data_IF_957186225504
#
_entry.id   IF_957186225504
#
_cell.length_a   1.000
_cell.length_b   1.000
_cell.length_c   1.000
_cell.angle_alpha   90.00
_cell.angle_beta   90.00
_cell.angle_gamma   90.00
#
_symmetry.space_group_name_H-M   'P 1'
#
loop_
_entity.id
_entity.type
_entity.pdbx_description
1 polymer ?
#
# COMPACT_ATOMS: atom_id res chain seq x y z
N UNK A 1 15.29 1.63 -21.11
CA UNK A 1 13.87 0.59 -21.66
C UNK A 1 13.27 -0.37 -20.43
N UNK A 2 14.33 -0.87 -19.16
CA UNK A 2 13.52 -1.57 -18.10
C UNK A 2 12.69 -1.28 -17.19
N UNK A 3 13.02 0.48 -17.22
CA UNK A 3 12.29 1.14 -16.03
C UNK A 3 10.79 1.38 -16.67
N UNK A 4 10.16 1.75 -17.53
CA UNK A 4 9.00 1.39 -18.13
C UNK A 4 8.20 0.12 -18.55
N UNK A 5 8.62 -0.90 -18.35
CA UNK A 5 8.05 -2.67 -17.96
C UNK A 5 7.52 -2.08 -16.09
N UNK A 6 8.17 -1.43 -15.78
CA UNK A 6 8.00 -1.99 -14.29
C UNK A 6 7.04 -1.26 -13.57
N UNK A 7 6.72 -0.23 -14.07
CA UNK A 7 5.66 1.15 -14.08
C UNK A 7 4.06 -0.20 -14.68
N UNK A 8 4.44 -0.32 -15.96
CA UNK A 8 3.16 -1.04 -16.82
C UNK A 8 2.73 -2.33 -15.64
N UNK A 9 3.67 -3.31 -15.31
CA UNK A 9 3.66 -4.22 -14.49
C UNK A 9 2.87 -3.45 -13.35
N UNK A 10 3.22 -2.74 -12.47
CA UNK A 10 2.44 -2.28 -11.07
C UNK A 10 1.20 -1.83 -11.36
N UNK A 11 0.81 -0.93 -12.49
CA UNK A 11 -0.66 -0.61 -12.78
C UNK A 11 -1.08 -1.96 -13.44
N UNK A 12 -0.70 -2.79 -14.21
CA UNK A 12 -1.56 -3.48 -14.19
C UNK A 12 -1.97 -4.49 -13.22
N UNK A 13 -1.36 -4.94 -12.41
CA UNK A 13 -1.33 -5.53 -10.73
C UNK A 13 -2.39 -5.43 -10.44
N UNK A 14 -2.28 -3.09 -9.97
CA UNK A 14 -3.00 -3.07 -8.91
C UNK A 14 -4.33 -3.21 -9.65
N UNK A 15 -4.87 -2.79 -10.92
CA UNK A 15 -6.11 -2.93 -11.45
C UNK A 15 -6.78 -4.05 -11.35
N UNK A 16 -5.72 -5.01 -11.43
CA UNK A 16 -6.57 -6.53 -11.32
C UNK A 16 -6.35 -6.37 -9.93
N UNK A 17 -6.05 -6.75 -8.87
CA UNK A 17 -5.96 -6.87 -7.33
C UNK A 17 -7.40 -6.05 -6.81
N UNK A 18 -7.48 -4.51 -7.29
CA UNK A 18 -8.53 -4.07 -6.91
C UNK A 18 -10.26 -4.74 -7.29
N UNK A 19 -10.01 -4.85 -8.73
CA UNK A 19 -11.41 -5.98 -9.79
C UNK A 19 -11.61 -7.11 -8.69
N UNK A 20 -10.45 -7.75 -8.50
CA UNK A 20 -10.38 -9.10 -7.35
C UNK A 20 -11.14 -9.36 -6.00
N UNK A 21 -10.42 -8.12 -5.55
CA UNK A 21 -10.86 -7.78 -4.29
C UNK A 21 -12.40 -7.15 -4.31
N UNK A 22 -12.74 -6.27 -5.43
CA UNK A 22 -14.19 -5.48 -5.00
C UNK A 22 -14.95 -6.80 -5.96
N UNK A 23 -14.80 -7.65 -6.65
CA UNK A 23 -15.74 -8.87 -6.87
C UNK A 23 -16.23 -10.08 -5.41
N UNK A 24 -15.13 -10.13 -4.82
CA UNK A 24 -15.17 -10.76 -3.66
C UNK A 24 -15.75 -10.25 -2.51
N UNK A 25 -15.34 -8.68 -2.22
CA UNK A 25 -16.31 -7.92 -0.93
C UNK A 25 -17.89 -7.93 -1.93
N UNK A 26 -18.20 -7.68 -3.05
CA UNK A 26 -19.46 -7.76 -3.50
C UNK A 26 -20.69 -8.89 -3.59
N UNK A 27 -19.93 -10.46 -3.41
CA UNK A 27 -20.65 -11.63 -3.08
C UNK A 27 -20.40 -11.93 -1.97
N UNK A 28 -19.40 -11.62 -0.71
CA UNK A 28 -19.64 -11.57 0.87
C UNK A 28 -20.60 -10.56 1.47
N UNK A 29 -21.11 -9.54 0.84
CA UNK A 29 -21.53 -8.09 1.52
C UNK A 29 -22.98 -8.06 0.72
N UNK A 30 -23.49 -8.62 -0.77
CA UNK A 30 -24.26 -8.37 -1.30
C UNK A 30 -24.62 -6.63 -1.83
N UNK A 31 -23.66 -6.39 -1.82
CA UNK A 31 -23.55 -4.71 -2.06
C UNK A 31 -22.51 -4.44 -3.01
N UNK A 32 -22.88 -3.44 -3.95
CA UNK A 32 -22.47 -2.53 -4.84
C UNK A 32 -21.75 -1.55 -4.57
N UNK A 33 -20.66 -1.11 -4.83
CA UNK A 33 -19.88 -0.15 -5.05
C UNK A 33 -20.13 1.35 -5.54
N UNK A 34 -19.72 2.39 -4.87
CA UNK A 34 -19.93 4.04 -5.97
C UNK A 34 -18.55 3.61 -6.15
N UNK A 35 -18.63 4.01 -7.41
CA UNK A 35 -17.23 4.29 -8.38
C UNK A 35 -16.65 5.75 -8.21
N UNK A 36 -15.49 6.29 -8.07
CA UNK A 36 -15.68 7.42 -8.31
C UNK A 36 -14.03 7.78 -9.24
N UNK A 37 -14.18 8.04 -9.96
CA UNK A 37 -12.64 8.05 -11.18
C UNK A 37 -12.73 9.86 -11.35
N UNK A 38 -11.03 10.25 -10.84
CA UNK A 38 -10.56 11.05 -10.51
C UNK A 38 -9.14 11.95 -11.15
N UNK A 39 -9.17 12.96 -11.67
CA UNK A 39 -7.74 12.93 -12.39
C UNK A 39 -7.31 14.31 -11.60
N UNK A 40 -5.74 14.63 -11.82
CA UNK A 40 -4.81 15.51 -11.20
C UNK A 40 -4.45 16.22 -12.60
N UNK A 41 -4.24 17.72 -12.12
CA UNK A 41 -4.10 18.81 -13.36
C UNK A 41 -2.40 18.68 -13.38
N UNK A 42 -1.90 17.80 -12.52
CA UNK A 42 -0.25 17.59 -12.86
C UNK A 42 -0.14 16.32 -13.03
N UNK A 43 -0.39 15.33 -13.45
CA UNK A 43 -0.69 14.39 -14.44
C UNK A 43 -1.14 13.12 -13.72
N UNK A 44 -1.70 12.43 -14.31
CA UNK A 44 -1.97 11.21 -13.41
C UNK A 44 -3.51 11.45 -12.72
N UNK A 45 -4.08 10.22 -11.84
CA UNK A 45 -5.46 10.17 -11.53
C UNK A 45 -5.61 8.97 -11.07
N UNK A 46 -6.94 8.17 -10.32
CA UNK A 46 -7.10 7.15 -9.62
C UNK A 46 -8.65 6.83 -9.35
N UNK A 47 -8.66 5.63 -9.08
CA UNK A 47 -9.71 4.88 -8.86
C UNK A 47 -10.28 4.86 -7.44
N UNK A 48 -11.59 5.39 -7.37
CA UNK A 48 -12.10 4.74 -5.76
C UNK A 48 -13.38 3.83 -5.85
N UNK A 49 -12.94 2.62 -5.14
CA UNK A 49 -14.45 2.18 -5.01
C UNK A 49 -14.78 2.48 -3.59
N UNK A 50 -16.29 2.13 -3.08
CA UNK A 50 -16.50 2.54 -1.81
C UNK A 50 -18.13 1.89 -1.74
N UNK A 51 -18.01 0.76 -0.70
CA UNK A 51 -19.01 0.15 -0.32
C UNK A 51 -19.82 0.17 0.58
N UNK A 52 -20.84 0.43 0.68
CA UNK A 52 -21.49 0.92 1.84
C UNK A 52 -23.17 0.76 2.41
N UNK A 53 -22.99 -0.15 3.71
CA UNK A 53 -24.41 -0.33 4.08
C UNK A 53 -25.10 -1.90 3.28
N UNK A 54 -24.16 -2.79 3.36
CA UNK A 54 -23.93 -4.31 3.15
C UNK A 54 -24.16 -4.47 4.67
N UNK A 55 -24.27 -6.27 4.42
CA UNK A 55 -24.31 -6.89 5.36
C UNK A 55 -23.34 -7.50 6.24
N UNK A 56 -22.51 -7.51 5.41
CA UNK A 56 -20.72 -7.58 5.97
C UNK A 56 -20.01 -6.61 6.67
N UNK A 57 -20.20 -5.77 6.05
CA UNK A 57 -19.29 -4.29 5.97
C UNK A 57 -19.99 -3.17 5.99
N UNK A 58 -20.16 -2.47 7.32
CA UNK A 58 -20.61 -0.90 7.51
C UNK A 58 -20.08 -0.23 5.92
N UNK A 59 -18.37 -0.20 6.11
CA UNK A 59 -18.26 0.14 5.02
C UNK A 59 -16.47 -0.35 4.62
N UNK A 60 -16.54 -0.22 3.44
CA UNK A 60 -15.44 -0.56 2.47
C UNK A 60 -14.78 0.33 1.68
N UNK A 61 -13.30 0.26 1.45
CA UNK A 61 -13.03 1.06 -0.15
C UNK A 61 -11.48 0.53 -0.23
N UNK A 62 -11.79 0.43 -1.74
CA UNK A 62 -10.55 0.29 -2.41
C UNK A 62 -9.92 1.16 -3.38
N UNK A 63 -8.84 1.12 -3.29
CA UNK A 63 -8.89 2.15 -3.85
C UNK A 63 -7.23 2.24 -4.58
N UNK A 64 -7.12 2.69 -6.26
CA UNK A 64 -5.86 2.60 -6.52
C UNK A 64 -5.80 4.06 -7.32
N UNK A 65 -4.08 4.36 -7.75
CA UNK A 65 -4.14 5.89 -7.78
C UNK A 65 -2.70 5.80 -9.24
N UNK A 66 -2.52 6.13 -9.84
CA UNK A 66 -2.02 6.22 -10.95
C UNK A 66 -1.18 7.98 -11.56
N UNK A 67 0.02 8.21 -10.73
CA UNK A 67 0.31 9.98 -10.19
C UNK A 67 1.41 10.07 -11.09
N UNK A 68 2.06 11.36 -11.64
CA UNK A 68 3.27 11.61 -12.38
C UNK A 68 3.07 12.78 -12.64
N UNK A 69 4.44 13.15 -12.62
CA UNK A 69 4.75 15.08 -12.69
C UNK A 69 6.04 15.10 -12.13
N UNK A 70 6.50 16.48 -12.01
CA UNK A 70 7.63 17.12 -11.99
C UNK A 70 7.39 16.89 -10.16
N UNK A 71 8.55 16.82 -8.92
CA UNK A 71 8.79 16.95 -7.59
C UNK A 71 9.15 18.46 -7.59
N UNK A 72 8.44 19.18 -6.62
CA UNK A 72 8.78 20.37 -6.08
C UNK A 72 10.00 20.05 -5.24
N UNK A 73 10.28 21.37 -5.12
CA UNK A 73 11.87 21.82 -4.26
C UNK A 73 11.38 21.09 -3.01
N UNK A 74 10.05 21.28 -2.16
CA UNK A 74 9.68 20.92 -1.09
C UNK A 74 9.85 18.77 -0.75
N UNK A 75 9.30 18.75 -1.75
CA UNK A 75 9.04 17.05 -2.03
C UNK A 75 10.93 16.64 -2.62
N UNK A 76 11.60 17.67 -3.15
CA UNK A 76 12.69 16.95 -3.66
C UNK A 76 13.86 17.06 -1.83
N UNK A 77 13.57 18.47 -0.89
CA UNK A 77 13.87 18.35 0.12
C UNK A 77 14.00 16.40 1.37
N UNK A 78 12.55 16.66 1.21
CA UNK A 78 12.08 15.57 1.80
C UNK A 78 12.85 14.38 1.58
N UNK A 79 12.49 13.73 -0.08
CA UNK A 79 13.16 12.32 -0.44
C UNK A 79 14.12 12.27 -0.36
N UNK A 80 15.36 13.61 -0.24
CA UNK A 80 16.70 13.19 -0.49
C UNK A 80 17.61 14.45 0.05
N UNK A 81 17.10 15.18 0.54
CA UNK A 81 18.08 16.59 1.87
C UNK A 81 18.21 17.20 0.52
N UNK A 82 17.54 17.28 -0.78
CA UNK A 82 17.23 18.68 -1.31
C UNK A 82 18.85 18.29 -2.72
N UNK A 83 18.78 16.91 -2.35
CA UNK A 83 19.95 16.55 -3.70
C UNK A 83 19.75 15.59 -5.03
N UNK A 84 18.52 15.79 -5.22
CA UNK A 84 17.94 15.48 -6.51
C UNK A 84 18.38 17.11 -7.79
N UNK A 85 19.02 16.52 -8.81
CA UNK A 85 19.68 17.56 -9.52
C UNK A 85 18.03 17.70 -10.41
N UNK A 86 18.25 18.79 -10.93
CA UNK A 86 16.68 19.35 -11.95
C UNK A 86 16.62 18.84 -13.17
N UNK A 87 15.58 19.10 -13.74
CA UNK A 87 15.35 18.01 -15.05
C UNK A 87 14.70 16.94 -15.10
N UNK A 88 14.89 16.31 -15.86
CA UNK A 88 14.10 14.86 -16.08
C UNK A 88 14.60 14.31 -14.42
N UNK A 89 15.67 14.38 -13.88
CA UNK A 89 15.83 13.60 -12.64
C UNK A 89 14.44 13.80 -11.85
N UNK A 90 13.57 15.12 -11.79
CA UNK A 90 13.22 15.77 -10.93
C UNK A 90 11.05 14.42 -11.67
N UNK A 91 11.05 13.99 -12.39
CA UNK A 91 10.29 14.06 -13.41
C UNK A 91 10.05 12.40 -12.46
N UNK A 92 8.73 12.08 -12.24
CA UNK A 92 7.86 11.20 -10.99
C UNK A 92 6.95 10.26 -11.52
N UNK A 93 7.00 9.24 -11.19
CA UNK A 93 5.96 8.29 -11.37
C UNK A 93 5.63 7.91 -10.23
N UNK A 94 4.25 7.28 -9.49
CA UNK A 94 3.79 6.65 -8.38
C UNK A 94 2.42 5.84 -8.69
N UNK A 95 2.12 4.75 -8.27
CA UNK A 95 1.45 3.95 -8.02
C UNK A 95 1.10 3.53 -7.03
N UNK A 96 -0.37 2.98 -6.54
CA UNK A 96 -0.36 2.16 -5.62
C UNK A 96 -1.87 1.92 -5.38
N UNK A 97 -2.69 0.65 -4.52
CA UNK A 97 -3.46 0.01 -4.05
C UNK A 97 -3.35 1.10 -2.49
N UNK A 98 -4.67 1.04 -2.30
CA UNK A 98 -4.73 1.45 -0.23
C UNK A 98 -6.50 0.60 -0.39
N UNK A 99 -6.60 -0.23 0.55
CA UNK A 99 -7.98 -0.18 1.00
C UNK A 99 -8.30 -0.58 2.65
N UNK A 100 -9.37 -0.16 3.07
CA UNK A 100 -9.81 -0.46 4.48
C UNK A 100 -10.90 -0.91 4.44
N UNK A 101 -11.10 -2.13 5.07
CA UNK A 101 -12.62 -2.54 5.32
C UNK A 101 -12.93 -2.76 6.87
N UNK A 102 -14.43 -2.22 7.13
CA UNK A 102 -14.96 -2.06 8.32
C UNK A 102 -16.24 -3.08 8.42
N UNK A 103 -15.95 -3.99 8.92
CA UNK A 103 -17.02 -4.95 9.43
C UNK A 103 -18.33 -3.86 10.33
N UNK A 104 -19.21 -4.40 10.29
CA UNK A 104 -20.44 -4.13 10.70
C UNK A 104 -20.44 -4.89 12.38
N UNK A 105 -19.85 -6.42 12.01
CA UNK A 105 -19.83 -7.31 13.05
C UNK A 105 -18.50 -6.65 14.33
N UNK A 106 -18.26 -6.56 15.27
CA UNK A 106 -17.45 -5.70 16.24
C UNK A 106 -15.95 -6.82 16.19
N UNK A 107 -17.12 -8.47 16.17
CA UNK A 107 -15.98 -9.37 17.01
C UNK A 107 -14.93 -10.13 15.34
N UNK A 108 -15.25 -9.12 13.88
CA UNK A 108 -14.63 -8.98 12.97
C UNK A 108 -13.55 -7.73 13.26
N UNK A 109 -12.61 -8.10 13.03
CA UNK A 109 -11.44 -7.29 12.81
C UNK A 109 -11.37 -5.82 11.85
N UNK A 110 -10.91 -4.61 11.49
CA UNK A 110 -10.96 -3.80 10.60
C UNK A 110 -9.12 -4.34 10.12
N UNK A 111 -8.94 -4.67 8.80
CA UNK A 111 -7.94 -4.98 7.96
C UNK A 111 -7.73 -3.23 7.15
N UNK A 112 -6.59 -3.01 7.37
CA UNK A 112 -5.79 -1.79 6.44
C UNK A 112 -5.03 -2.48 5.54
N UNK A 113 -4.64 -2.03 4.53
CA UNK A 113 -3.56 -2.57 3.51
C UNK A 113 -3.05 -1.58 2.15
N UNK A 114 -2.21 -1.02 2.18
CA UNK A 114 -1.30 -0.22 1.45
C UNK A 114 -0.40 -0.47 0.71
N UNK A 115 -0.28 -0.99 -0.98
CA UNK A 115 1.01 -1.30 -1.25
C UNK A 115 1.46 -0.11 -2.75
N UNK A 116 2.51 0.20 -3.08
CA UNK A 116 2.93 1.46 -3.40
C UNK A 116 4.65 0.90 -4.37
N UNK A 117 4.18 1.86 -5.60
CA UNK A 117 5.69 2.05 -6.45
C UNK A 117 6.31 3.37 -6.05
N UNK A 118 7.25 3.73 -6.70
CA UNK A 118 7.44 5.03 -6.96
C UNK A 118 9.24 5.18 -7.46
N UNK A 119 9.01 5.84 -8.57
CA UNK A 119 10.01 6.05 -9.43
C UNK A 119 10.55 7.63 -9.85
N UNK A 120 11.45 8.09 -9.88
CA UNK A 120 12.15 9.41 -10.19
C UNK A 120 12.91 9.48 -11.83
N UNK A 121 13.01 10.35 -12.51
CA UNK A 121 13.64 10.15 -13.75
C UNK A 121 13.57 9.09 -14.37
N UNK A 122 14.54 7.91 -14.72
CA UNK A 122 14.80 6.77 -15.79
C UNK A 122 14.95 5.49 -14.75
N UNK A 123 14.39 5.79 -13.21
CA UNK A 123 14.24 4.82 -12.58
C UNK A 123 15.79 3.51 -12.53
N UNK A 124 17.12 4.29 -13.17
CA UNK A 124 18.10 3.69 -13.20
C UNK A 124 19.00 3.75 -11.65
N UNK A 125 19.17 5.17 -11.51
CA UNK A 125 19.92 5.80 -10.52
C UNK A 125 19.77 4.89 -9.04
N UNK A 126 20.50 4.98 -8.18
CA UNK A 126 20.59 4.02 -6.82
C UNK A 126 19.71 5.37 -6.18
N UNK A 127 18.47 5.36 -5.59
CA UNK A 127 17.26 5.70 -4.87
C UNK A 127 16.74 6.62 -5.41
N UNK A 128 16.41 5.95 -7.12
CA UNK A 128 15.88 6.63 -7.83
C UNK A 128 14.00 5.57 -8.11
N UNK A 129 13.96 4.71 -7.69
CA UNK A 129 12.84 4.08 -7.03
C UNK A 129 12.65 3.18 -6.14
N UNK A 130 11.95 2.89 -5.27
CA UNK A 130 11.28 1.85 -4.61
C UNK A 130 10.05 1.08 -4.49
N UNK A 131 9.74 0.52 -3.69
CA UNK A 131 8.40 -0.01 -2.93
C UNK A 131 8.21 0.44 -1.62
N UNK A 132 6.73 0.60 -1.29
CA UNK A 132 6.28 0.99 0.07
C UNK A 132 5.32 -0.16 0.44
N UNK A 133 4.95 -0.39 1.21
CA UNK A 133 3.79 -1.08 1.84
C UNK A 133 3.86 -1.59 3.22
N UNK A 134 2.48 -1.93 3.63
CA UNK A 134 2.33 -2.61 4.35
C UNK A 134 0.95 -3.45 4.63
N UNK A 135 0.38 -3.77 5.46
CA UNK A 135 -0.67 -4.54 6.07
C UNK A 135 -1.03 -4.34 8.14
N UNK A 136 -2.34 -3.76 8.65
CA UNK A 136 -2.58 -3.77 9.61
C UNK A 136 -3.81 -4.39 9.96
N UNK A 137 -3.67 -4.64 11.11
CA UNK A 137 -5.26 -5.71 11.81
C UNK A 137 -5.52 -4.69 13.09
N UNK A 138 -6.82 -4.52 12.96
CA UNK A 138 -7.12 -3.20 14.59
C UNK A 138 -8.87 -4.18 14.54
N UNK A 139 -8.73 -4.70 15.50
CA UNK A 139 -9.92 -5.82 16.06
C UNK A 139 -10.28 -4.99 17.40
N UNK A 140 -11.53 -5.23 17.32
CA UNK A 140 -12.08 -4.68 18.50
C UNK A 140 -12.22 -4.81 19.67
N UNK A 141 -12.20 -6.22 19.63
CA UNK A 141 -11.88 -7.57 20.21
C UNK A 141 -11.04 -8.63 20.32
N UNK A 142 -10.10 -8.68 20.91
CA UNK A 142 -8.60 -9.63 20.58
C UNK A 142 -9.11 -11.18 20.91
N UNK A 143 -8.76 -11.61 19.07
CA UNK A 143 -8.78 -13.20 19.66
C UNK A 143 -7.50 -13.22 19.47
N UNK A 144 -6.70 -14.52 20.07
CA UNK A 144 -5.34 -14.74 19.67
C UNK A 144 -5.08 -15.43 18.57
N UNK A 145 -6.20 -16.43 17.91
CA UNK A 145 -6.15 -17.20 16.62
C UNK A 145 -5.71 -16.57 15.52
N UNK A 146 -7.14 -15.21 15.42
CA UNK A 146 -7.02 -14.57 14.42
C UNK A 146 -5.67 -13.94 14.19
N UNK A 147 -5.44 -13.50 15.83
CA UNK A 147 -3.95 -12.74 15.69
C UNK A 147 -2.90 -13.44 15.07
N UNK A 148 -2.38 -14.54 15.43
CA UNK A 148 -1.72 -15.54 14.99
C UNK A 148 -1.62 -15.84 13.73
N UNK A 149 -2.61 -16.63 13.32
CA UNK A 149 -3.48 -16.57 11.98
C UNK A 149 -2.70 -15.29 10.90
N UNK A 150 -2.91 -14.00 11.16
CA UNK A 150 -2.45 -12.69 10.69
C UNK A 150 -0.87 -12.39 10.41
N UNK A 151 -0.08 -12.60 11.50
CA UNK A 151 0.94 -12.50 11.75
C UNK A 151 1.51 -13.32 11.01
N UNK A 152 1.34 -15.09 11.01
CA UNK A 152 1.65 -16.26 10.56
C UNK A 152 1.72 -16.06 8.92
N UNK A 153 0.36 -15.79 8.59
CA UNK A 153 0.43 -15.29 7.18
C UNK A 153 1.30 -14.70 6.38
N UNK A 154 2.13 -13.02 6.98
CA UNK A 154 3.02 -12.15 6.56
C UNK A 154 4.39 -13.06 7.12
N UNK A 155 4.16 -13.42 7.81
CA UNK A 155 5.43 -14.11 7.96
C UNK A 155 6.31 -15.10 6.96
N UNK A 156 5.16 -15.73 6.59
CA UNK A 156 5.11 -16.64 5.72
C UNK A 156 5.51 -16.49 4.48
N UNK A 157 5.07 -15.17 4.17
CA UNK A 157 5.15 -14.30 2.71
C UNK A 157 6.59 -14.12 2.79
N UNK A 158 7.29 -13.21 4.13
CA UNK A 158 8.33 -12.57 3.93
C UNK A 158 9.73 -14.18 4.24
N UNK A 159 9.22 -14.76 4.50
CA UNK A 159 10.63 -15.91 4.41
C UNK A 159 10.75 -16.64 3.57
N UNK A 160 9.72 -15.93 2.36
CA UNK A 160 9.58 -16.44 1.00
C UNK A 160 10.61 -15.78 0.36
N UNK A 161 10.88 -14.73 0.81
CA UNK A 161 11.67 -13.46 -0.23
C UNK A 161 12.19 -12.84 1.08
N UNK A 162 14.08 -13.27 -0.30
CA UNK A 162 15.23 -12.51 -0.01
C UNK A 162 15.26 -10.98 0.48
N UNK A 163 14.27 -10.28 -0.05
CA UNK A 163 14.61 -9.13 0.19
C UNK A 163 13.46 -8.31 1.45
N UNK A 164 13.21 -9.52 1.75
CA UNK A 164 11.61 -9.03 3.08
C UNK A 164 12.52 -10.12 4.27
N UNK A 165 12.00 -8.64 5.30
CA UNK A 165 12.74 -9.30 6.98
C UNK A 165 11.14 -9.26 7.56
N UNK A 166 10.67 -9.92 7.95
CA UNK A 166 9.66 -9.72 8.54
C UNK A 166 9.70 -8.72 9.90
N UNK A 167 10.31 -9.41 11.04
CA UNK A 167 10.88 -8.49 12.41
C UNK A 167 11.16 -7.40 12.07
N UNK A 168 11.82 -6.75 10.85
CA UNK A 168 12.41 -5.16 10.79
C UNK A 168 11.05 -4.34 10.21
N UNK A 169 9.59 -5.55 9.45
CA UNK A 169 8.65 -5.26 9.19
C UNK A 169 8.11 -4.85 9.87
N UNK A 170 7.47 -5.68 10.84
CA UNK A 170 6.60 -5.94 11.99
C UNK A 170 6.91 -4.51 12.76
N UNK A 171 8.33 -4.51 13.33
CA UNK A 171 8.66 -3.74 14.11
C UNK A 171 8.63 -2.11 13.42
N UNK A 172 8.67 -1.70 12.35
CA UNK A 172 8.48 -0.40 11.86
C UNK A 172 6.54 -0.35 11.53
N UNK A 173 6.10 -1.25 11.36
CA UNK A 173 4.83 -1.52 11.77
C UNK A 173 4.17 -0.61 13.51
N UNK A 174 4.71 -1.24 14.07
CA UNK A 174 4.54 -1.21 15.31
C UNK A 174 4.85 0.58 15.85
N UNK A 175 5.78 0.94 15.01
CA UNK A 175 6.27 1.98 15.62
C UNK A 175 5.76 3.01 14.44
N UNK A 176 4.97 2.67 13.91
CA UNK A 176 4.79 4.06 12.64
C UNK A 176 2.78 3.94 13.08
N UNK A 177 2.40 2.99 13.26
CA UNK A 177 1.36 2.84 14.00
C UNK A 177 0.86 3.31 15.43
N UNK A 178 2.09 3.37 16.06
CA UNK A 178 1.97 3.91 17.68
C UNK A 178 1.38 5.22 17.70
N UNK A 179 -0.08 5.42 18.86
CA UNK A 179 -0.30 6.23 19.22
C UNK A 179 0.04 7.22 20.38
N UNK A 180 1.18 8.13 19.78
CA UNK A 180 1.46 8.52 21.18
C UNK A 180 0.79 9.15 22.30
N UNK A 181 -0.30 9.90 21.99
CA UNK A 181 -1.13 10.71 22.69
C UNK A 181 -2.15 9.57 23.70
N UNK A 182 -2.47 9.05 23.31
CA UNK A 182 -2.64 7.46 23.82
C UNK A 182 -1.73 6.41 24.69
N UNK A 183 -0.33 6.50 24.30
CA UNK A 183 0.18 5.35 24.52
C UNK A 183 0.12 4.36 24.18
N UNK A 184 -0.21 4.05 23.50
CA UNK A 184 -1.21 2.44 22.36
C UNK A 184 -0.91 1.98 21.32
N UNK A 185 -0.08 0.71 20.39
CA UNK A 185 -0.70 0.75 19.22
C UNK A 185 -2.28 0.67 18.58
N UNK A 186 -1.95 0.69 17.45
CA UNK A 186 -2.87 0.67 17.06
C UNK A 186 -3.63 -0.86 16.38
N UNK A 187 -4.52 -1.63 16.88
CA UNK A 187 -4.14 -3.00 16.55
C UNK A 187 -3.63 -3.97 17.36
N UNK A 188 -3.23 -4.54 16.51
CA UNK A 188 -2.37 -6.03 16.55
C UNK A 188 -1.18 -5.61 15.90
N UNK A 189 -1.14 -4.46 14.85
CA UNK A 189 0.88 -4.31 13.78
C UNK A 189 -0.39 -5.27 12.99
N UNK A 190 0.86 -5.54 12.02
CA UNK A 190 1.27 -5.91 10.96
C UNK A 190 2.28 -6.11 10.22
N UNK A 191 2.54 -5.64 9.18
CA UNK A 191 3.93 -5.31 8.38
C UNK A 191 4.19 -3.70 7.59
N UNK A 192 5.20 -2.99 7.90
CA UNK A 192 4.73 -1.60 7.42
C UNK A 192 6.73 -1.68 6.77
N UNK A 193 6.20 -0.90 5.56
CA UNK A 193 7.67 -1.17 5.04
C UNK A 193 7.70 0.18 4.00
N UNK A 194 9.13 0.90 3.82
CA UNK A 194 9.03 2.04 3.10
C UNK A 194 10.82 2.29 2.86
N UNK A 195 10.46 2.45 1.28
CA UNK A 195 12.16 2.47 0.71
C UNK A 195 12.73 0.94 0.29
N UNK A 196 11.81 0.14 0.10
CA UNK A 196 12.02 -1.04 -0.65
C UNK A 196 12.78 -1.09 -1.52
N UNK A 197 14.07 -1.26 -1.95
CA UNK A 197 14.73 -1.56 -3.26
C UNK A 197 16.00 -2.53 -3.15
N UNK A 198 15.90 -3.17 -1.80
CA UNK A 198 16.97 -4.44 -2.23
C UNK A 198 17.02 -5.38 -3.51
N UNK A 199 18.47 -5.68 -4.05
CA UNK A 199 18.59 -6.79 -4.81
C UNK A 199 18.22 -5.87 -6.29
N UNK A 200 16.95 -6.06 -6.62
CA UNK A 200 16.37 -5.51 -7.64
C UNK A 200 15.14 -5.31 -8.06
N UNK A 201 14.36 -4.46 -9.22
CA UNK A 201 13.38 -4.24 -8.71
C UNK A 201 11.64 -5.29 -9.41
N UNK A 202 12.66 -6.41 -10.37
CA UNK A 202 11.75 -7.74 -9.92
C UNK A 202 11.47 -8.84 -8.71
N UNK A 203 12.15 -8.52 -7.94
CA UNK A 203 12.63 -9.35 -6.49
C UNK A 203 11.82 -8.27 -5.94
N UNK A 204 11.89 -7.28 -5.80
CA UNK A 204 10.99 -6.52 -4.85
C UNK A 204 9.45 -6.36 -5.35
N UNK A 205 8.98 -6.96 -6.41
CA UNK A 205 8.06 -6.86 -7.25
C UNK A 205 7.08 -8.39 -6.38
N UNK A 206 8.06 -9.39 -7.06
CA UNK A 206 7.60 -10.37 -6.66
C UNK A 206 7.25 -10.82 -5.22
N UNK A 207 7.69 -9.62 -4.08
CA UNK A 207 7.07 -9.71 -2.55
C UNK A 207 5.72 -9.42 -2.65
#
# INVERSE_FOLDING_TARGET
MRGYAMKEKMVSMIRRIQEEICEMIQVLDESEYREDIWTRTEGGGGRSRVFSGGIVFEKAGVNISEVYGTLSDESVSDLAGGKIPGGKEREFFATGISLVLHPINPMAPTVHANYRYFERGDGATPGSWWFGGGADLTPSYLFTEDSSHFHRAYKDICDRHLVADYDEFKQNCDEYFFINHRNEHRGIGGIFFDGLSKIDKDSCFSF
#
